data_IF_844509589186
#
_entry.id   IF_844509589186
#
_cell.length_a   1.000
_cell.length_b   1.000
_cell.length_c   1.000
_cell.angle_alpha   90.00
_cell.angle_beta   90.00
_cell.angle_gamma   90.00
#
_symmetry.space_group_name_H-M   'P 1'
#
loop_
_entity.id
_entity.type
_entity.pdbx_description
1 polymer ?
#
# COMPACT_ATOMS: atom_id res chain seq x y z
N UNK A 1 -62.94 25.98 28.96
CA UNK A 1 -62.31 27.11 28.36
C UNK A 1 -60.72 26.35 28.51
N UNK A 2 -60.35 24.91 28.08
CA UNK A 2 -59.49 24.19 28.15
C UNK A 2 -58.86 23.36 27.26
N UNK A 3 -59.37 23.01 25.96
CA UNK A 3 -59.39 22.17 24.48
C UNK A 3 -58.68 23.00 23.54
N UNK A 4 -58.07 24.28 23.63
CA UNK A 4 -57.04 24.73 22.74
C UNK A 4 -55.58 24.93 22.73
N UNK A 5 -55.37 24.76 24.07
CA UNK A 5 -53.35 24.46 24.10
C UNK A 5 -53.09 22.99 23.83
N UNK A 6 -54.15 21.97 24.00
CA UNK A 6 -52.92 20.55 23.45
C UNK A 6 -53.25 20.41 21.64
N UNK A 7 -53.86 21.38 21.01
CA UNK A 7 -53.89 21.04 20.04
C UNK A 7 -52.25 21.62 19.07
N UNK A 8 -52.05 23.59 19.80
CA UNK A 8 -50.94 23.83 19.65
C UNK A 8 -50.02 23.26 20.09
N UNK A 9 -49.47 22.79 21.30
CA UNK A 9 -48.98 22.02 21.89
C UNK A 9 -48.15 21.02 20.68
N UNK A 10 -48.82 19.85 20.29
CA UNK A 10 -48.68 18.97 19.29
C UNK A 10 -48.42 19.42 17.82
N UNK A 11 -48.43 20.49 17.66
CA UNK A 11 -48.17 21.05 16.32
C UNK A 11 -46.43 21.60 16.60
N UNK A 12 -46.34 22.67 17.97
CA UNK A 12 -45.05 23.01 18.20
C UNK A 12 -43.89 21.53 18.45
N UNK A 13 -44.57 20.69 19.11
CA UNK A 13 -43.97 19.48 19.36
C UNK A 13 -43.32 18.96 17.96
N UNK A 14 -44.25 18.66 16.98
CA UNK A 14 -43.75 18.17 15.35
C UNK A 14 -43.26 18.96 14.75
N UNK A 15 -43.31 20.06 14.67
CA UNK A 15 -42.20 21.11 14.36
C UNK A 15 -41.30 20.91 14.26
N UNK A 16 -40.68 20.79 15.72
CA UNK A 16 -39.64 20.55 16.53
C UNK A 16 -38.65 19.48 16.30
N UNK A 17 -39.74 18.44 15.79
CA UNK A 17 -39.03 16.81 15.99
C UNK A 17 -38.54 16.90 14.63
N UNK A 18 -39.45 17.63 13.78
CA UNK A 18 -39.58 17.89 11.83
C UNK A 18 -37.54 18.20 11.94
N UNK A 19 -38.03 19.50 12.33
CA UNK A 19 -36.53 20.48 12.77
C UNK A 19 -35.25 19.59 13.24
N UNK A 20 -35.51 19.18 13.88
CA UNK A 20 -34.10 17.94 14.53
C UNK A 20 -33.84 16.72 13.80
N UNK A 21 -34.71 16.47 12.99
CA UNK A 21 -34.39 15.27 11.88
C UNK A 21 -33.91 15.58 10.19
N UNK A 22 -33.78 17.12 10.31
CA UNK A 22 -33.50 17.61 8.95
C UNK A 22 -32.21 17.78 9.67
N UNK A 23 -31.33 18.03 10.90
CA UNK A 23 -30.21 18.05 11.20
C UNK A 23 -29.35 16.63 11.16
N UNK A 24 -29.70 15.86 10.20
CA UNK A 24 -29.02 14.79 9.99
C UNK A 24 -27.81 15.34 9.40
N UNK A 25 -26.62 15.14 10.10
CA UNK A 25 -25.48 15.65 9.61
C UNK A 25 -25.23 15.14 8.54
N UNK A 26 -24.94 15.65 7.26
CA UNK A 26 -24.69 15.63 6.15
C UNK A 26 -23.15 15.40 6.78
N UNK A 27 -22.32 14.68 6.98
CA UNK A 27 -21.04 14.71 7.18
C UNK A 27 -20.56 14.49 5.70
N UNK A 28 -20.51 15.80 5.38
CA UNK A 28 -20.13 16.12 3.32
C UNK A 28 -18.63 15.31 4.05
N UNK A 29 -18.70 14.39 3.66
CA UNK A 29 -16.99 13.61 3.13
C UNK A 29 -17.00 14.69 2.23
N UNK A 30 -15.56 15.26 2.68
CA UNK A 30 -14.74 16.11 2.41
C UNK A 30 -14.21 15.23 0.76
N UNK A 31 -14.74 15.03 -0.38
CA UNK A 31 -13.80 14.47 -1.46
C UNK A 31 -13.06 15.18 -1.77
N UNK A 32 -11.99 15.28 -1.33
CA UNK A 32 -10.72 15.71 -2.06
C UNK A 32 -10.69 15.52 -3.02
N UNK A 33 -11.17 16.27 -4.25
CA UNK A 33 -11.22 16.37 -5.33
C UNK A 33 -9.67 16.53 -6.29
N UNK A 34 -9.41 15.00 -5.74
CA UNK A 34 -7.58 14.98 -6.83
C UNK A 34 -7.85 15.17 -8.50
N UNK A 35 -7.58 16.44 -8.80
CA UNK A 35 -7.28 16.95 -9.91
C UNK A 35 -6.24 16.29 -10.62
N UNK A 36 -5.58 15.60 -9.93
CA UNK A 36 -4.39 14.79 -10.83
C UNK A 36 -4.21 13.96 -11.64
N UNK A 37 -3.86 13.47 -12.50
CA UNK A 37 -4.17 12.38 -13.64
C UNK A 37 -2.91 11.37 -13.00
N UNK A 38 -2.73 10.84 -11.87
CA UNK A 38 -2.42 9.78 -11.41
C UNK A 38 -2.90 8.76 -10.96
N UNK A 39 -2.22 7.28 -11.19
CA UNK A 39 -2.82 6.04 -10.83
C UNK A 39 -2.72 6.08 -9.38
N UNK A 40 -3.79 5.74 -9.05
CA UNK A 40 -3.88 5.25 -7.74
C UNK A 40 -3.74 3.65 -6.83
N UNK A 41 -2.75 3.76 -6.05
CA UNK A 41 -2.80 2.24 -5.57
C UNK A 41 -2.82 2.30 -4.10
N UNK A 42 -2.61 1.41 -3.45
CA UNK A 42 -2.83 1.06 -1.83
C UNK A 42 -1.68 -0.14 -1.88
N UNK A 43 -0.75 -0.13 -0.57
CA UNK A 43 -0.25 -1.61 -0.45
C UNK A 43 -0.68 -1.91 0.89
N UNK A 44 -0.50 -3.48 1.08
CA UNK A 44 -1.10 -4.04 2.48
C UNK A 44 -0.55 -5.00 2.97
N UNK A 45 -0.72 -5.24 3.93
CA UNK A 45 -0.24 -6.63 4.53
C UNK A 45 -1.45 -7.12 5.85
N UNK A 46 -1.03 -7.77 6.84
CA UNK A 46 -2.18 -8.43 7.30
C UNK A 46 -1.88 -7.30 8.68
N UNK A 47 -0.90 -6.33 8.43
CA UNK A 47 -1.45 -5.25 9.40
C UNK A 47 -2.65 -4.54 9.53
N UNK A 48 -3.26 -4.61 8.02
CA UNK A 48 -4.50 -3.58 8.20
C UNK A 48 -5.71 -4.63 8.27
N UNK A 49 -5.51 -5.67 8.64
CA UNK A 49 -6.59 -6.45 9.21
C UNK A 49 -7.29 -6.86 7.83
N UNK A 50 -8.66 -6.54 8.18
CA UNK A 50 -9.69 -7.28 6.94
C UNK A 50 -9.67 -5.69 6.08
N UNK A 51 -9.86 -5.94 5.35
CA UNK A 51 -10.09 -4.86 4.02
C UNK A 51 -11.94 -5.10 3.78
N UNK A 52 -12.25 -3.97 3.64
CA UNK A 52 -13.77 -3.83 2.87
C UNK A 52 -13.72 -3.80 1.17
N UNK A 53 -13.02 -5.09 0.44
CA UNK A 53 -12.50 -4.70 -0.53
C UNK A 53 -13.91 -4.55 -1.89
N UNK A 54 -14.79 -4.72 -1.19
CA UNK A 54 -16.33 -3.94 -2.41
C UNK A 54 -15.87 -2.34 -2.16
N UNK A 55 -15.15 -1.88 -1.11
CA UNK A 55 -15.36 -0.46 -1.30
C UNK A 55 -13.94 -0.09 -1.83
N UNK A 56 -12.73 -0.69 -1.37
CA UNK A 56 -12.03 -0.12 -2.70
C UNK A 56 -12.31 -0.47 -4.21
N UNK A 57 -12.91 -1.69 -4.59
CA UNK A 57 -12.89 -1.90 -6.05
C UNK A 57 -14.27 -0.88 -6.59
N UNK A 58 -14.84 0.03 -5.62
CA UNK A 58 -16.08 0.15 -6.34
C UNK A 58 -15.36 1.94 -6.45
N UNK A 59 -13.99 1.84 -5.63
CA UNK A 59 -12.96 3.40 -6.25
C UNK A 59 -12.35 3.40 -7.25
N UNK A 60 -13.11 4.45 -8.40
CA UNK A 60 -12.68 4.24 -9.30
C UNK A 60 -11.49 4.96 -10.05
N UNK A 61 -10.57 5.47 -8.57
CA UNK A 61 -9.14 5.99 -8.83
C UNK A 61 -8.01 4.72 -8.11
N UNK A 62 -8.68 3.95 -7.58
CA UNK A 62 -7.88 2.82 -7.16
C UNK A 62 -8.10 1.49 -8.38
N UNK A 63 -6.32 1.65 -8.96
CA UNK A 63 -6.11 0.68 -9.75
C UNK A 63 -5.35 -0.55 -9.74
N UNK A 64 -4.62 -0.76 -9.18
CA UNK A 64 -3.62 -1.59 -8.51
C UNK A 64 -3.44 -1.74 -6.83
N UNK A 65 -3.00 -2.61 -6.26
CA UNK A 65 -2.59 -3.01 -4.85
C UNK A 65 -1.34 -3.79 -5.04
N UNK A 66 -0.54 -3.49 -3.66
CA UNK A 66 0.37 -4.33 -3.10
C UNK A 66 0.30 -5.03 -2.27
N UNK A 67 0.71 -6.32 -2.79
CA UNK A 67 0.18 -7.35 -1.32
C UNK A 67 1.63 -8.15 -0.57
N UNK A 68 1.74 -7.73 0.74
CA UNK A 68 2.83 -8.43 1.11
C UNK A 68 2.77 -9.66 1.06
N UNK A 69 3.32 -10.58 0.16
CA UNK A 69 3.40 -11.79 0.35
C UNK A 69 4.30 -12.56 1.53
N UNK A 70 5.96 -11.93 1.72
CA UNK A 70 6.51 -12.57 2.02
C UNK A 70 7.99 -11.63 3.07
N UNK A 71 8.59 -12.34 4.18
CA UNK A 71 9.59 -11.85 4.95
C UNK A 71 10.45 -12.50 5.18
N UNK A 72 11.74 -11.82 5.47
CA UNK A 72 12.92 -12.73 4.96
C UNK A 72 12.78 -14.14 4.70
N UNK A 73 13.53 -15.54 5.53
CA UNK A 73 13.72 -16.40 4.83
C UNK A 73 12.34 -17.46 5.12
N UNK A 74 11.26 -16.84 6.01
CA UNK A 74 10.48 -17.77 6.34
C UNK A 74 8.92 -17.29 6.52
N UNK A 75 8.95 -15.90 6.99
CA UNK A 75 7.92 -15.52 6.85
C UNK A 75 7.13 -15.15 5.82
N UNK A 76 5.87 -15.78 6.19
CA UNK A 76 4.49 -15.19 4.96
C UNK A 76 3.76 -14.76 5.70
N UNK A 77 3.08 -13.83 4.62
CA UNK A 77 1.82 -12.65 5.25
C UNK A 77 0.39 -13.85 5.43
N UNK A 78 -0.66 -13.74 6.35
CA UNK A 78 -1.25 -14.31 7.17
C UNK A 78 -2.58 -13.88 6.12
N UNK A 79 -2.30 -13.08 5.46
CA UNK A 79 -3.94 -12.02 4.96
C UNK A 79 -3.06 -12.25 2.60
N UNK A 80 -2.16 -12.90 2.58
CA UNK A 80 -1.77 -12.70 1.01
C UNK A 80 -2.55 -13.75 0.37
N UNK A 81 -2.63 -14.80 0.69
CA UNK A 81 -3.99 -15.75 -0.51
C UNK A 81 -5.45 -14.91 -0.36
N UNK A 82 -5.68 -14.74 0.67
CA UNK A 82 -7.11 -14.47 0.61
C UNK A 82 -7.26 -12.73 0.01
N UNK A 83 -6.50 -11.85 0.56
CA UNK A 83 -6.32 -10.55 -0.14
C UNK A 83 -6.10 -10.60 -1.64
N UNK A 84 -5.04 -11.25 -2.33
CA UNK A 84 -4.83 -11.59 -3.55
C UNK A 84 -5.75 -12.08 -4.87
N UNK A 85 -6.80 -12.62 -4.15
CA UNK A 85 -8.14 -13.63 -4.79
C UNK A 85 -9.09 -12.38 -4.52
N UNK A 86 -8.95 -11.85 -3.59
CA UNK A 86 -10.25 -10.62 -3.18
C UNK A 86 -10.24 -9.55 -4.48
N UNK A 87 -8.20 -9.01 -4.03
CA UNK A 87 -8.20 -7.89 -5.17
C UNK A 87 -8.91 -8.05 -6.57
N UNK A 88 -8.04 -9.63 -7.38
CA UNK A 88 -8.59 -9.60 -8.79
C UNK A 88 -9.92 -9.82 -8.97
N UNK A 89 -10.82 -9.97 -7.64
CA UNK A 89 -12.15 -10.57 -8.05
C UNK A 89 -13.38 -8.86 -8.36
N UNK A 90 -12.83 -8.27 -7.18
CA UNK A 90 -13.10 -6.83 -7.44
C UNK A 90 -11.91 -5.66 -8.69
N UNK A 91 -11.65 -6.69 -9.52
CA UNK A 91 -10.80 -6.09 -10.83
C UNK A 91 -9.72 -5.00 -10.15
N UNK A 92 -9.02 -5.54 -9.60
CA UNK A 92 -7.83 -4.63 -9.26
C UNK A 92 -6.50 -5.33 -10.00
N UNK A 93 -5.42 -4.54 -10.47
CA UNK A 93 -3.94 -5.05 -10.54
C UNK A 93 -3.46 -5.45 -9.19
N UNK A 94 -2.87 -6.34 -9.47
CA UNK A 94 -2.09 -6.84 -8.24
C UNK A 94 -0.67 -7.27 -8.29
N UNK A 95 0.02 -6.55 -7.56
CA UNK A 95 1.73 -6.87 -7.19
C UNK A 95 2.02 -7.14 -5.83
N UNK A 96 2.37 -8.22 -6.06
CA UNK A 96 2.83 -8.66 -4.23
C UNK A 96 4.66 -8.24 -3.93
N UNK A 97 4.78 -8.12 -2.53
CA UNK A 97 6.08 -7.87 -2.29
C UNK A 97 6.57 -8.79 -1.46
N UNK A 98 8.25 -8.45 -1.40
CA UNK A 98 8.75 -9.11 -0.11
C UNK A 98 9.11 -8.03 0.63
N UNK A 99 9.39 -8.29 1.75
CA UNK A 99 10.12 -7.49 2.93
C UNK A 99 11.62 -7.92 3.09
N UNK A 100 12.82 -7.16 3.03
CA UNK A 100 13.72 -7.98 2.82
C UNK A 100 14.76 -7.60 4.08
N UNK A 101 15.22 -8.90 4.83
CA UNK A 101 15.93 -8.32 5.35
C UNK A 101 17.43 -9.23 5.53
N UNK A 102 18.23 -8.15 5.35
CA UNK A 102 19.67 -8.01 4.71
C UNK A 102 20.73 -9.07 5.80
N UNK A 103 20.36 -9.55 6.87
CA UNK A 103 21.08 -10.76 7.46
C UNK A 103 20.28 -11.96 7.38
N UNK A 104 19.69 -12.70 6.27
CA UNK A 104 19.37 -13.41 6.04
C UNK A 104 19.59 -14.03 4.26
N UNK A 105 19.76 -15.06 4.54
CA UNK A 105 20.50 -15.43 3.24
C UNK A 105 19.39 -15.06 2.37
N UNK A 106 20.18 -14.95 0.98
CA UNK A 106 19.22 -14.36 -0.32
C UNK A 106 18.88 -14.93 -0.98
N UNK A 107 19.69 -16.56 -1.07
CA UNK A 107 18.41 -18.06 -1.62
C UNK A 107 17.59 -18.13 -0.94
N UNK A 108 17.55 -18.12 0.56
CA UNK A 108 16.41 -18.33 1.04
C UNK A 108 14.75 -17.68 1.33
N UNK A 109 15.69 -16.03 1.17
CA UNK A 109 14.33 -15.39 1.04
C UNK A 109 13.69 -15.39 -0.35
N UNK A 110 14.77 -15.76 -1.26
CA UNK A 110 14.07 -16.13 -3.18
C UNK A 110 13.00 -17.27 -2.50
N UNK A 111 13.56 -17.91 -2.10
CA UNK A 111 12.37 -19.45 -1.97
C UNK A 111 11.41 -19.08 -1.41
N UNK A 112 11.60 -18.61 -0.49
CA UNK A 112 9.81 -17.79 0.51
C UNK A 112 9.50 -16.98 -0.54
N UNK A 113 9.78 -16.18 -0.86
CA UNK A 113 8.99 -15.53 -1.85
C UNK A 113 8.45 -15.77 -3.10
N UNK A 114 9.08 -16.41 -3.68
CA UNK A 114 8.84 -17.62 -4.92
C UNK A 114 7.51 -18.70 -4.47
N UNK A 115 7.69 -19.29 -3.58
CA UNK A 115 6.44 -20.01 -2.86
C UNK A 115 5.55 -20.06 -2.77
N UNK A 116 5.06 -18.80 -2.60
CA UNK A 116 3.33 -17.56 -2.43
C UNK A 116 3.79 -16.81 -4.02
N UNK A 117 4.39 -16.44 -4.51
CA UNK A 117 4.56 -15.51 -6.13
C UNK A 117 4.99 -16.34 -6.93
N UNK A 118 4.32 -16.76 -7.45
CA UNK A 118 5.24 -17.72 -8.48
C UNK A 118 5.36 -16.10 -10.11
N UNK A 119 6.08 -16.57 -10.78
CA UNK A 119 6.18 -15.69 -12.14
C UNK A 119 5.10 -15.78 -12.70
N UNK A 120 4.67 -14.77 -13.40
CA UNK A 120 3.16 -15.17 -14.44
C UNK A 120 1.77 -15.05 -13.80
N UNK A 121 2.06 -15.19 -12.02
CA UNK A 121 0.85 -15.34 -11.15
C UNK A 121 0.19 -13.65 -10.42
N UNK A 122 1.40 -12.40 -11.49
CA UNK A 122 1.43 -11.00 -11.04
C UNK A 122 0.60 -10.08 -12.15
N UNK A 123 0.25 -9.16 -11.87
CA UNK A 123 0.02 -8.18 -12.80
C UNK A 123 1.18 -7.02 -13.21
N UNK A 124 1.67 -6.78 -12.32
CA UNK A 124 2.38 -6.18 -11.66
C UNK A 124 4.33 -6.45 -11.26
N UNK A 125 4.86 -6.01 -11.97
CA UNK A 125 6.71 -5.92 -11.12
C UNK A 125 6.31 -6.57 -9.63
N UNK A 126 7.56 -7.83 -9.16
CA UNK A 126 7.26 -8.39 -8.14
C UNK A 126 8.30 -7.05 -7.60
N UNK A 127 7.86 -6.87 -6.34
CA UNK A 127 8.39 -5.68 -5.45
C UNK A 127 9.14 -6.19 -4.25
N UNK A 128 10.45 -5.33 -4.11
CA UNK A 128 11.28 -5.47 -2.72
C UNK A 128 11.42 -4.54 -2.12
N UNK A 129 10.67 -4.84 -0.89
CA UNK A 129 10.54 -3.58 0.41
C UNK A 129 11.65 -3.70 1.01
N UNK A 130 12.56 -2.74 1.05
CA UNK A 130 13.47 -1.81 1.93
C UNK A 130 13.97 -1.16 2.25
N UNK A 131 13.85 -1.23 3.82
CA UNK A 131 13.62 0.05 4.67
C UNK A 131 14.65 -0.23 5.85
N UNK A 132 15.58 -1.19 5.93
CA UNK A 132 16.25 -1.81 6.49
C UNK A 132 17.36 -2.28 6.50
N UNK A 133 18.89 -2.19 7.41
CA UNK A 133 19.91 -2.52 7.09
C UNK A 133 20.45 -3.81 8.13
N UNK A 134 19.41 -3.37 9.59
CA UNK A 134 19.82 -4.46 10.35
C UNK A 134 20.84 -4.19 11.02
N UNK A 135 21.64 -3.35 11.09
CA UNK A 135 22.86 -3.03 11.68
C UNK A 135 24.15 -3.76 10.58
N UNK A 136 24.09 -4.06 9.99
CA UNK A 136 25.15 -4.50 8.86
C UNK A 136 25.67 -2.44 8.74
N UNK A 137 26.74 -2.87 8.02
CA UNK A 137 27.65 -2.10 7.89
C UNK A 137 26.96 -1.78 6.25
N UNK A 138 27.23 -0.44 5.58
CA UNK A 138 26.42 0.41 4.98
C UNK A 138 26.92 -0.63 3.31
N UNK A 139 28.22 -0.76 3.01
CA UNK A 139 28.94 -1.62 1.96
C UNK A 139 27.99 -3.08 2.18
N UNK A 140 28.65 -3.94 2.90
CA UNK A 140 28.15 -4.96 2.98
C UNK A 140 26.08 -5.20 2.52
N UNK A 141 25.74 -4.32 3.26
CA UNK A 141 23.88 -4.19 3.27
C UNK A 141 24.32 -4.19 1.44
N UNK A 142 24.44 -3.11 0.87
CA UNK A 142 24.64 -2.83 -0.91
C UNK A 142 24.89 -4.36 -1.55
N UNK A 143 25.95 -4.57 -0.80
CA UNK A 143 26.61 -6.11 -1.64
C UNK A 143 25.44 -7.32 -1.62
N UNK A 144 25.08 -7.23 -0.16
CA UNK A 144 24.00 -8.31 0.24
C UNK A 144 22.86 -7.86 -0.61
N UNK A 145 21.91 -6.74 -0.69
CA UNK A 145 20.92 -6.39 -1.43
C UNK A 145 21.00 -6.83 -3.18
N UNK A 146 21.98 -6.37 -3.71
CA UNK A 146 22.47 -6.81 -4.49
C UNK A 146 22.39 -7.62 -5.32
N UNK A 147 22.93 -8.75 -4.41
CA UNK A 147 23.07 -10.12 -4.77
C UNK A 147 21.69 -11.00 -4.23
N UNK A 148 20.59 -10.31 -3.68
CA UNK A 148 19.21 -10.72 -4.00
C UNK A 148 18.40 -9.93 -5.03
N UNK A 149 18.54 -8.63 -5.26
CA UNK A 149 18.22 -8.05 -6.42
C UNK A 149 18.12 -8.97 -7.80
N UNK A 150 19.69 -9.66 -8.41
CA UNK A 150 19.88 -10.52 -9.04
C UNK A 150 18.88 -11.64 -9.27
N UNK A 151 19.19 -12.28 -8.00
CA UNK A 151 18.45 -13.14 -7.99
C UNK A 151 16.65 -13.30 -8.03
N UNK A 152 16.32 -12.54 -7.91
CA UNK A 152 14.91 -11.90 -8.27
C UNK A 152 14.91 -11.74 -9.56
N UNK A 153 15.46 -11.00 -10.24
CA UNK A 153 15.88 -10.40 -11.56
C UNK A 153 15.58 -11.62 -12.35
N UNK A 154 16.69 -12.74 -12.39
CA UNK A 154 16.86 -14.03 -12.96
C UNK A 154 15.83 -15.13 -12.71
N UNK A 155 14.76 -14.74 -11.30
CA UNK A 155 13.65 -16.07 -11.50
C UNK A 155 12.74 -15.42 -11.83
N UNK A 156 12.27 -14.02 -11.90
CA UNK A 156 11.00 -13.32 -12.42
C UNK A 156 11.14 -13.02 -14.07
N UNK A 157 13.10 -13.42 -14.38
CA UNK A 157 13.21 -12.64 -15.93
C UNK A 157 12.36 -11.11 -16.04
N UNK A 158 12.92 -10.33 -14.90
CA UNK A 158 12.42 -8.84 -14.81
C UNK A 158 13.18 -8.03 -13.82
N UNK A 159 13.23 -6.71 -13.92
CA UNK A 159 14.08 -6.14 -12.96
C UNK A 159 12.77 -5.87 -11.60
N UNK A 160 12.98 -6.16 -10.21
CA UNK A 160 11.80 -5.74 -9.41
C UNK A 160 11.92 -4.29 -9.62
N UNK A 161 10.70 -3.79 -8.94
CA UNK A 161 10.36 -2.43 -8.19
C UNK A 161 10.95 -2.42 -6.72
N UNK A 162 11.53 -1.69 -6.57
CA UNK A 162 11.94 -1.27 -5.22
C UNK A 162 11.31 -0.23 -4.62
N UNK A 163 11.05 -0.83 -3.28
CA UNK A 163 10.49 0.33 -2.37
C UNK A 163 11.41 0.74 -0.92
N UNK A 164 11.57 1.75 -0.89
CA UNK A 164 12.07 2.23 0.41
C UNK A 164 11.69 3.58 0.50
N UNK A 165 12.36 3.93 1.81
CA UNK A 165 11.78 5.40 2.80
C UNK A 165 12.28 6.60 2.04
N UNK A 166 12.07 7.80 1.21
CA UNK A 166 12.96 8.80 0.99
C UNK A 166 14.41 9.06 1.64
N UNK A 167 14.14 9.25 3.40
CA UNK A 167 15.82 9.50 3.89
C UNK A 167 16.53 8.01 3.77
N UNK A 168 16.45 6.97 3.61
CA UNK A 168 16.63 5.41 3.38
C UNK A 168 17.16 5.40 2.22
N UNK A 169 16.88 5.45 1.63
CA UNK A 169 17.29 5.73 -0.23
C UNK A 169 18.56 6.57 0.12
N UNK A 170 18.02 8.68 0.53
CA UNK A 170 19.26 9.38 0.62
C UNK A 170 20.45 8.92 1.43
N UNK A 171 20.29 8.21 2.19
CA UNK A 171 21.47 7.69 3.08
C UNK A 171 22.22 6.53 2.77
N UNK A 172 21.76 5.08 2.11
CA UNK A 172 22.40 4.35 2.24
C UNK A 172 22.34 3.43 0.47
N UNK A 173 21.45 4.19 0.02
CA UNK A 173 21.20 3.41 -1.81
C UNK A 173 21.43 4.94 -2.59
N UNK A 174 22.14 5.78 -2.49
CA UNK A 174 21.90 7.02 -3.35
C UNK A 174 22.71 6.70 -4.72
N UNK A 175 22.41 6.25 -5.90
CA UNK A 175 23.37 6.33 -6.88
C UNK A 175 23.82 4.74 -6.83
N UNK A 176 23.01 3.99 -6.61
CA UNK A 176 23.88 2.29 -6.69
C UNK A 176 21.93 1.75 -6.85
N UNK A 177 21.23 2.64 -6.85
CA UNK A 177 19.87 1.17 -7.91
C UNK A 177 19.66 2.12 -8.98
N UNK A 178 20.20 2.89 -9.72
CA UNK A 178 20.15 3.60 -11.32
C UNK A 178 19.44 2.61 -12.51
N UNK A 179 19.43 1.57 -12.19
CA UNK A 179 18.90 0.12 -13.20
C UNK A 179 17.65 0.00 -12.88
N UNK A 180 17.22 0.36 -11.19
CA UNK A 180 16.14 -0.33 -10.98
C UNK A 180 14.84 0.94 -10.74
N UNK A 181 13.56 0.90 -10.92
CA UNK A 181 12.34 1.63 -10.93
C UNK A 181 12.16 1.42 -9.02
N UNK A 182 12.15 2.97 -8.39
CA UNK A 182 11.67 3.04 -7.37
C UNK A 182 10.28 3.38 -7.27
N UNK A 183 9.66 2.82 -6.19
CA UNK A 183 8.87 3.42 -5.40
C UNK A 183 8.79 4.12 -3.76
N UNK A 184 8.75 5.18 -3.95
CA UNK A 184 9.38 6.02 -2.76
C UNK A 184 8.70 6.72 -1.76
N UNK A 185 8.50 5.98 -0.21
CA UNK A 185 7.82 6.33 0.63
C UNK A 185 8.36 7.67 1.56
N UNK A 186 7.01 8.68 1.40
CA UNK A 186 7.13 9.77 2.47
C UNK A 186 5.97 10.24 3.19
N UNK A 187 6.00 10.10 4.75
CA UNK A 187 4.75 10.39 5.31
C UNK A 187 4.91 11.86 5.41
N UNK A 188 4.80 12.33 4.88
CA UNK A 188 4.43 14.11 4.84
C UNK A 188 3.67 14.31 3.57
N UNK A 189 2.96 15.67 4.00
CA UNK A 189 2.10 16.42 2.99
C UNK A 189 3.41 16.99 1.40
N UNK A 190 4.46 16.50 1.47
CA UNK A 190 5.39 17.34 0.79
C UNK A 190 5.70 16.08 -0.30
N UNK A 191 5.35 16.19 -1.96
CA UNK A 191 6.32 15.81 -2.79
C UNK A 191 7.62 15.31 -2.46
N UNK A 192 8.42 13.77 -2.02
CA UNK A 192 9.41 13.25 -1.99
C UNK A 192 9.99 14.38 -3.22
N UNK A 193 11.78 14.29 -2.85
CA UNK A 193 12.58 14.69 -3.39
C UNK A 193 14.04 13.98 -3.06
N UNK A 194 14.71 13.31 -4.31
CA UNK A 194 15.68 12.55 -3.84
C UNK A 194 17.24 13.36 -3.96
N UNK A 195 17.95 13.21 -3.19
CA UNK A 195 19.11 13.91 -3.51
C UNK A 195 19.64 13.86 -4.96
N UNK A 196 19.94 13.06 -5.51
CA UNK A 196 20.47 12.76 -7.07
C UNK A 196 19.15 13.71 -8.15
N UNK A 197 18.02 14.19 -7.70
CA UNK A 197 17.13 14.47 -8.75
C UNK A 197 16.02 13.25 -9.86
N UNK A 198 16.67 11.97 -9.08
CA UNK A 198 16.11 11.05 -10.16
C UNK A 198 14.47 10.92 -10.10
N UNK A 199 13.72 10.72 -11.00
CA UNK A 199 11.98 10.34 -10.36
C UNK A 199 12.14 8.80 -10.34
N UNK A 200 10.77 8.79 -9.76
CA UNK A 200 10.64 7.56 -9.51
C UNK A 200 8.89 7.59 -9.39
#
# INVERSE_FOLDING_TARGET
MFFSNFAVMKKIIITIITTLLTLSTHAQLVQCEDTCQHVHGIDLSHYQGNVFWETVGDNTKMAYVYLKATEGGTNVDSKYKQNIDLAHRYGLKVGSYHFYRARIPQQTQLENFMAQCRPGDQDLLPMIDVETKSGMDTEEFCDSLFKFLLLVEKAYKQKPLIYTGANFYDHYLLGKLDSYKLMIAQYTKRTPVLKDGRDF
#
